data_IF_575702750290
#
_entry.id   IF_575702750290
#
_cell.length_a   1.000
_cell.length_b   1.000
_cell.length_c   1.000
_cell.angle_alpha   90.00
_cell.angle_beta   90.00
_cell.angle_gamma   90.00
#
_symmetry.space_group_name_H-M   'P 1'
#
loop_
_entity.id
_entity.type
_entity.pdbx_description
1 polymer ?
#
# COMPACT_ATOMS: atom_id res chain seq x y z
N UNK A 1 3.74 -25.10 -29.79
CA UNK A 1 4.26 -26.74 -28.90
C UNK A 1 3.06 -26.69 -28.13
N UNK A 2 1.78 -27.73 -28.88
CA UNK A 2 1.14 -28.36 -27.99
C UNK A 2 1.57 -28.82 -26.22
N UNK A 3 0.73 -28.55 -25.37
CA UNK A 3 0.92 -29.35 -24.15
C UNK A 3 -0.50 -29.77 -23.82
N UNK A 4 -0.60 -30.78 -23.80
CA UNK A 4 -2.00 -31.87 -23.54
C UNK A 4 -2.01 -31.65 -22.05
N UNK A 5 -3.24 -31.79 -21.51
CA UNK A 5 -3.27 -31.69 -20.17
C UNK A 5 -4.69 -33.16 -19.49
N UNK A 6 -3.96 -34.08 -19.15
CA UNK A 6 -4.58 -34.85 -18.47
C UNK A 6 -3.75 -35.13 -16.92
N UNK A 7 -5.12 -35.26 -15.87
CA UNK A 7 -5.01 -36.20 -14.49
C UNK A 7 -4.01 -35.45 -13.84
N UNK A 8 -5.05 -34.99 -12.44
CA UNK A 8 -5.75 -35.82 -10.92
C UNK A 8 -4.63 -35.98 -10.41
N UNK A 9 -4.25 -35.15 -9.49
CA UNK A 9 -3.59 -34.87 -8.57
C UNK A 9 -4.56 -33.85 -7.52
N UNK A 10 -5.17 -34.85 -6.08
CA UNK A 10 -5.90 -34.15 -5.74
C UNK A 10 -4.94 -33.23 -4.05
N UNK A 11 -4.50 -31.72 -4.90
CA UNK A 11 -4.02 -31.15 -3.50
C UNK A 11 -4.81 -30.90 -2.41
N UNK A 12 -4.38 -31.91 -1.38
CA UNK A 12 -4.89 -30.72 -0.12
C UNK A 12 -3.95 -29.77 0.11
N UNK A 13 -4.97 -28.35 0.00
CA UNK A 13 -4.82 -27.25 0.72
C UNK A 13 -3.37 -27.61 2.13
N UNK A 14 -2.54 -27.50 1.79
CA UNK A 14 -1.74 -27.40 2.73
C UNK A 14 -1.91 -26.04 3.16
N UNK A 15 -1.58 -25.76 4.51
CA UNK A 15 -1.93 -24.80 5.23
C UNK A 15 -1.14 -23.92 4.93
N UNK A 16 -0.93 -22.86 3.88
CA UNK A 16 0.21 -21.96 3.66
C UNK A 16 0.49 -20.82 4.75
N UNK A 17 1.56 -20.60 5.79
CA UNK A 17 1.58 -19.53 6.54
C UNK A 17 1.50 -18.23 6.06
N UNK A 18 0.92 -17.83 5.16
CA UNK A 18 0.83 -16.37 4.28
C UNK A 18 0.18 -15.88 5.20
N UNK A 19 -0.81 -16.51 5.90
CA UNK A 19 -1.97 -15.23 6.69
C UNK A 19 -1.74 -15.32 8.23
N UNK A 20 -0.47 -15.91 8.57
CA UNK A 20 -0.52 -15.49 10.06
C UNK A 20 -0.28 -14.80 10.43
N UNK A 21 -0.73 -13.40 11.07
CA UNK A 21 -0.02 -12.37 11.99
C UNK A 21 -0.50 -12.04 13.05
N UNK A 22 0.24 -11.05 14.10
CA UNK A 22 -0.30 -11.34 15.53
C UNK A 22 -0.67 -9.86 15.87
N UNK A 23 -1.38 -9.77 16.64
CA UNK A 23 -2.23 -8.22 16.75
C UNK A 23 -1.41 -8.04 17.60
N UNK A 24 -1.22 -5.94 17.07
CA UNK A 24 -0.31 -5.19 17.33
C UNK A 24 -1.30 -4.24 17.76
N UNK A 25 -1.11 -3.59 18.95
CA UNK A 25 -1.90 -2.31 19.44
C UNK A 25 -1.58 -1.03 18.62
N UNK A 26 -2.80 -0.43 18.12
CA UNK A 26 -3.06 0.52 17.27
C UNK A 26 -2.49 2.03 17.66
N UNK A 27 -1.52 2.22 16.91
CA UNK A 27 -0.31 3.59 16.74
C UNK A 27 -1.26 4.73 16.73
N UNK A 28 -2.83 4.99 16.58
CA UNK A 28 -3.53 6.09 16.83
C UNK A 28 -3.91 6.01 18.37
N UNK A 29 -4.23 5.13 18.72
CA UNK A 29 -4.68 4.79 20.19
C UNK A 29 -3.10 5.24 21.51
N UNK A 30 -2.02 4.71 20.66
CA UNK A 30 -1.10 4.98 21.56
C UNK A 30 -0.86 6.54 21.47
N UNK A 31 -0.79 7.12 20.39
CA UNK A 31 -0.68 8.92 19.91
C UNK A 31 -1.42 9.43 20.81
N UNK A 32 -2.55 9.16 21.35
CA UNK A 32 -3.77 9.82 21.74
C UNK A 32 -3.48 9.26 23.48
N UNK A 33 -3.41 8.24 23.84
CA UNK A 33 -2.97 8.42 25.12
C UNK A 33 -1.76 8.73 25.49
N UNK A 34 -0.45 8.70 24.70
CA UNK A 34 0.40 9.30 25.20
C UNK A 34 1.56 9.46 23.92
N UNK A 35 1.18 11.08 23.17
CA UNK A 35 1.95 11.26 21.79
C UNK A 35 3.36 11.64 22.11
N UNK A 36 4.31 11.49 23.45
CA UNK A 36 5.58 11.86 23.49
C UNK A 36 6.60 10.36 23.90
N UNK A 37 5.74 9.26 24.31
CA UNK A 37 6.24 8.02 24.12
C UNK A 37 6.12 7.30 22.75
N UNK A 38 7.32 6.65 22.48
CA UNK A 38 7.59 6.03 21.14
C UNK A 38 7.99 4.40 21.38
N UNK A 39 7.20 4.00 21.34
CA UNK A 39 7.64 1.86 22.02
C UNK A 39 8.82 1.52 21.39
N UNK A 40 10.16 0.67 21.97
CA UNK A 40 10.67 0.07 21.81
C UNK A 40 10.57 -0.53 20.12
N UNK A 41 9.65 -1.02 19.74
CA UNK A 41 9.57 -1.84 18.74
C UNK A 41 9.22 -1.09 17.09
N UNK A 42 9.39 0.63 17.37
CA UNK A 42 9.08 1.42 16.47
C UNK A 42 10.24 2.11 16.42
N UNK A 43 11.37 2.14 16.84
CA UNK A 43 12.34 3.10 16.95
C UNK A 43 13.43 2.60 16.19
N UNK A 44 13.47 2.95 14.93
CA UNK A 44 14.41 2.87 13.70
C UNK A 44 15.43 3.44 14.02
N UNK A 45 16.79 3.09 13.93
CA UNK A 45 17.96 3.94 13.62
C UNK A 45 18.11 4.34 11.88
N UNK A 46 18.04 5.71 11.50
CA UNK A 46 18.16 6.28 10.44
C UNK A 46 18.59 7.40 10.47
N UNK A 47 19.28 7.63 9.44
CA UNK A 47 20.04 8.54 9.51
C UNK A 47 20.13 9.38 8.14
N UNK A 48 19.95 10.98 7.88
CA UNK A 48 20.40 11.17 6.59
C UNK A 48 18.98 11.79 6.03
N UNK A 49 18.85 13.15 5.55
CA UNK A 49 18.30 13.98 5.13
C UNK A 49 18.51 14.75 3.72
N UNK A 50 17.85 14.41 2.73
CA UNK A 50 18.19 15.14 1.13
C UNK A 50 16.77 15.94 0.86
N UNK A 51 16.09 16.73 -0.26
CA UNK A 51 15.15 17.19 -1.05
C UNK A 51 15.68 17.15 -1.98
N UNK A 52 15.18 16.96 -3.28
CA UNK A 52 14.86 17.49 -4.99
C UNK A 52 14.57 16.60 -5.61
N UNK A 53 13.93 16.84 -6.94
CA UNK A 53 13.28 17.53 -7.90
C UNK A 53 12.12 17.59 -8.67
N UNK A 54 11.77 18.74 -9.78
CA UNK A 54 11.00 18.11 -10.65
C UNK A 54 11.09 18.93 -11.52
N UNK A 55 10.82 19.21 -12.84
CA UNK A 55 10.32 19.41 -14.26
C UNK A 55 10.56 19.18 -15.68
N UNK A 56 9.68 18.60 -16.64
CA UNK A 56 9.96 18.79 -18.10
C UNK A 56 9.19 17.78 -18.92
N UNK A 57 8.66 18.57 -19.52
CA UNK A 57 7.78 17.86 -20.84
C UNK A 57 7.93 17.73 -22.02
N UNK A 58 8.14 16.42 -23.01
CA UNK A 58 8.70 16.01 -23.80
C UNK A 58 7.56 15.10 -25.10
N UNK A 59 8.44 14.83 -26.23
CA UNK A 59 6.90 14.03 -27.39
C UNK A 59 6.99 12.51 -27.19
N UNK A 60 6.14 11.82 -27.98
CA UNK A 60 5.58 10.47 -27.62
C UNK A 60 7.01 9.31 -27.58
N UNK A 61 7.44 9.45 -28.53
CA UNK A 61 8.85 8.54 -28.50
C UNK A 61 9.84 8.46 -27.31
N UNK A 62 10.66 10.26 -27.08
CA UNK A 62 10.94 10.17 -25.92
C UNK A 62 9.91 10.13 -24.76
N UNK A 63 8.88 9.90 -24.66
CA UNK A 63 8.05 9.27 -23.20
C UNK A 63 7.90 7.99 -23.29
N UNK A 64 8.03 7.15 -24.52
CA UNK A 64 8.72 5.41 -24.10
C UNK A 64 10.36 5.04 -23.82
N UNK A 65 10.83 5.84 -24.11
CA UNK A 65 12.25 5.90 -24.10
C UNK A 65 12.29 6.08 -22.30
N UNK A 66 11.58 7.20 -21.93
CA UNK A 66 11.60 7.66 -20.67
C UNK A 66 11.23 6.55 -19.65
N UNK A 67 9.68 5.90 -20.20
CA UNK A 67 9.30 5.23 -19.40
C UNK A 67 10.06 4.27 -19.18
N UNK A 68 10.90 3.48 -20.41
CA UNK A 68 11.30 2.37 -20.23
C UNK A 68 12.74 2.52 -19.33
N UNK A 69 13.58 4.09 -19.20
CA UNK A 69 14.40 3.75 -18.36
C UNK A 69 13.93 4.18 -17.11
N UNK A 70 12.62 4.98 -16.84
CA UNK A 70 12.63 4.96 -15.62
C UNK A 70 12.29 3.70 -14.88
N UNK A 71 11.70 2.99 -15.69
CA UNK A 71 11.22 1.43 -15.05
C UNK A 71 12.99 0.39 -14.77
N UNK A 72 14.17 0.63 -15.43
CA UNK A 72 15.30 0.19 -15.77
C UNK A 72 15.55 0.44 -14.57
N UNK A 73 15.81 1.69 -14.28
CA UNK A 73 17.13 2.78 -13.42
C UNK A 73 16.73 2.82 -12.46
N UNK A 74 15.94 3.22 -12.28
CA UNK A 74 14.79 3.10 -10.74
C UNK A 74 14.08 2.58 -10.52
N UNK A 75 13.41 2.00 -11.27
CA UNK A 75 11.82 1.09 -10.88
C UNK A 75 10.50 1.69 -10.03
N UNK A 76 10.65 3.16 -9.90
CA UNK A 76 9.80 4.17 -9.82
C UNK A 76 9.82 5.24 -10.14
N UNK A 77 8.27 5.59 -10.76
CA UNK A 77 7.92 6.77 -11.21
C UNK A 77 6.46 7.52 -11.04
N UNK A 78 6.47 9.34 -11.33
CA UNK A 78 5.16 9.46 -10.85
C UNK A 78 4.62 9.93 -12.46
N UNK A 79 3.06 9.20 -12.50
CA UNK A 79 2.11 9.42 -13.20
C UNK A 79 0.98 10.51 -13.41
N UNK A 80 1.33 11.48 -13.76
CA UNK A 80 0.12 12.68 -13.95
C UNK A 80 -0.61 12.53 -15.23
N UNK A 81 -1.61 13.12 -15.89
CA UNK A 81 -2.42 13.01 -16.56
C UNK A 81 -3.32 11.57 -16.69
N UNK A 82 -3.07 10.75 -15.84
CA UNK A 82 -3.40 9.55 -15.89
C UNK A 82 -4.80 8.88 -16.49
N UNK A 83 -5.56 9.99 -16.48
CA UNK A 83 -6.76 10.17 -17.12
C UNK A 83 -7.76 9.43 -16.02
N UNK A 84 -7.59 9.11 -14.70
CA UNK A 84 -8.33 8.88 -13.96
C UNK A 84 -8.92 10.09 -13.20
N UNK A 85 -10.22 10.40 -13.16
CA UNK A 85 -10.94 11.66 -12.61
C UNK A 85 -10.23 12.08 -11.19
N UNK A 86 -10.25 13.57 -11.05
CA UNK A 86 -9.36 14.23 -9.95
C UNK A 86 -10.03 14.01 -8.68
N UNK A 87 -11.54 13.94 -8.97
CA UNK A 87 -13.11 13.46 -7.92
C UNK A 87 -12.91 12.04 -7.64
N UNK A 88 -12.13 10.98 -8.34
CA UNK A 88 -12.15 9.86 -7.40
C UNK A 88 -11.00 9.48 -6.65
N UNK A 89 -9.81 10.54 -7.23
CA UNK A 89 -8.62 10.18 -6.30
C UNK A 89 -9.15 11.13 -5.28
N UNK A 90 -9.74 11.89 -4.49
CA UNK A 90 -10.41 12.73 -3.74
C UNK A 90 -11.01 11.72 -3.03
N UNK A 91 -12.32 11.67 -3.45
CA UNK A 91 -12.94 10.56 -3.09
C UNK A 91 -12.53 9.27 -2.33
N UNK A 92 -11.44 8.48 -2.67
CA UNK A 92 -10.55 7.40 -1.99
C UNK A 92 -9.79 8.17 -0.45
N UNK A 93 -9.23 9.46 -0.99
CA UNK A 93 -8.30 9.93 0.17
C UNK A 93 -9.68 10.05 1.49
N UNK A 94 -10.51 10.86 1.28
CA UNK A 94 -11.19 10.81 1.89
C UNK A 94 -12.58 9.83 2.48
N UNK A 95 -12.24 8.76 1.68
CA UNK A 95 -12.88 7.57 2.53
C UNK A 95 -11.83 7.49 3.35
N UNK A 96 -10.85 7.12 3.12
CA UNK A 96 -10.19 6.38 4.04
C UNK A 96 -9.68 7.17 5.29
N UNK A 97 -9.63 8.44 5.33
CA UNK A 97 -9.90 9.65 6.46
C UNK A 97 -11.25 9.36 6.79
N UNK A 98 -12.56 9.40 6.49
CA UNK A 98 -13.16 9.11 7.39
C UNK A 98 -13.10 8.03 7.94
N UNK A 99 -12.27 6.79 7.75
CA UNK A 99 -12.25 5.66 7.93
C UNK A 99 -11.35 5.62 9.26
N UNK A 100 -10.34 5.94 9.13
CA UNK A 100 -9.04 6.42 10.54
C UNK A 100 -9.87 7.39 11.77
N UNK A 101 -10.55 8.27 10.99
CA UNK A 101 -11.34 9.36 11.73
C UNK A 101 -12.56 8.40 12.63
N UNK A 102 -12.96 7.29 12.36
CA UNK A 102 -14.13 6.78 13.09
C UNK A 102 -13.58 6.23 14.47
N UNK A 103 -14.43 6.21 15.61
CA UNK A 103 -14.09 5.99 16.85
C UNK A 103 -13.34 4.19 16.69
N UNK A 104 -12.31 3.82 17.73
CA UNK A 104 -11.70 3.03 17.89
C UNK A 104 -12.71 1.49 18.15
N UNK A 105 -13.28 1.62 18.62
CA UNK A 105 -14.16 0.68 18.62
C UNK A 105 -15.00 0.40 17.58
N UNK A 106 -15.54 1.40 16.63
CA UNK A 106 -15.68 1.00 15.15
C UNK A 106 -14.60 0.77 14.15
N UNK A 107 -14.02 1.14 14.52
CA UNK A 107 -12.19 0.62 13.58
C UNK A 107 -12.16 -1.17 13.98
N UNK A 108 -12.35 -1.52 15.18
CA UNK A 108 -12.18 -2.88 15.53
C UNK A 108 -13.43 -3.73 15.33
N UNK A 109 -14.07 -3.34 14.46
CA UNK A 109 -15.56 -4.49 13.94
C UNK A 109 -14.84 -5.08 12.69
N UNK A 110 -13.79 -3.78 12.22
CA UNK A 110 -12.50 -4.37 10.79
C UNK A 110 -11.72 -5.40 11.24
N UNK A 111 -11.40 -5.28 12.17
CA UNK A 111 -10.01 -5.94 12.68
C UNK A 111 -9.53 -7.37 12.26
N UNK A 112 -8.58 -7.31 11.95
CA UNK A 112 -7.90 -8.99 11.04
C UNK A 112 -7.88 -9.64 12.09
N UNK A 113 -8.38 -10.85 12.09
CA UNK A 113 -7.93 -12.13 12.88
C UNK A 113 -6.56 -12.69 12.51
N UNK A 114 -5.65 -13.31 13.58
CA UNK A 114 -4.86 -14.16 13.47
C UNK A 114 -4.28 -14.75 12.37
N UNK A 115 -5.43 -15.15 11.53
CA UNK A 115 -5.43 -15.99 10.42
C UNK A 115 -6.08 -15.53 9.13
N UNK A 116 -6.34 -14.05 9.32
CA UNK A 116 -6.97 -13.14 8.09
C UNK A 116 -5.81 -12.51 7.39
N UNK A 117 -5.66 -12.36 5.87
CA UNK A 117 -4.93 -11.57 5.55
C UNK A 117 -5.45 -10.11 5.01
N UNK A 118 -6.95 -9.88 5.33
CA UNK A 118 -8.01 -8.37 5.31
C UNK A 118 -7.98 -8.34 6.36
N UNK A 119 -8.13 -6.77 6.67
CA UNK A 119 -8.96 -6.10 7.87
C UNK A 119 -7.79 -5.36 8.35
N UNK A 120 -8.31 -4.40 9.09
CA UNK A 120 -7.67 -3.31 9.69
C UNK A 120 -6.76 -3.89 11.06
N UNK A 121 -5.07 -3.13 10.85
CA UNK A 121 -4.37 -3.66 11.50
C UNK A 121 -3.00 -4.00 10.58
N UNK A 122 -1.67 -4.20 11.41
CA UNK A 122 -0.76 -4.42 10.52
C UNK A 122 -0.36 -5.86 10.26
N UNK A 123 0.22 -5.78 8.81
CA UNK A 123 0.11 -7.23 7.96
C UNK A 123 1.62 -7.76 8.43
N UNK A 124 1.59 -9.11 8.36
CA UNK A 124 3.11 -10.04 8.37
C UNK A 124 3.93 -10.00 9.62
N UNK A 125 3.04 -9.64 10.67
CA UNK A 125 3.73 -9.78 12.17
C UNK A 125 4.00 -11.04 12.49
N UNK A 126 5.08 -11.43 12.80
CA UNK A 126 5.84 -13.09 12.31
C UNK A 126 6.42 -13.42 14.36
N UNK A 127 6.84 -12.18 14.79
CA UNK A 127 7.11 -12.75 16.43
C UNK A 127 6.83 -11.43 17.06
N UNK A 128 7.69 -11.56 18.47
CA UNK A 128 6.63 -10.28 19.15
C UNK A 128 8.05 -9.36 19.37
N UNK A 129 9.00 -9.57 18.92
CA UNK A 129 10.76 -9.08 19.07
C UNK A 129 10.64 -8.52 17.46
N UNK A 130 9.57 -8.76 16.48
CA UNK A 130 9.93 -8.20 15.37
C UNK A 130 9.50 -6.30 15.20
N UNK A 131 10.91 -5.31 14.54
CA UNK A 131 10.36 -4.57 14.70
C UNK A 131 8.92 -3.65 13.55
N UNK A 132 8.16 -2.88 14.12
CA UNK A 132 6.83 -2.39 13.53
C UNK A 132 6.83 -0.97 13.09
N UNK A 133 6.09 -1.10 11.80
CA UNK A 133 6.11 0.44 11.21
C UNK A 133 5.33 1.44 12.37
N UNK A 134 5.46 2.30 11.97
CA UNK A 134 4.32 3.63 13.15
C UNK A 134 3.51 4.02 12.32
N UNK A 135 2.63 2.71 12.01
CA UNK A 135 1.45 3.20 10.85
C UNK A 135 0.39 2.29 11.26
N UNK A 136 -1.11 2.62 11.26
CA UNK A 136 -2.04 2.08 11.25
C UNK A 136 -2.60 1.71 9.31
N UNK A 137 -3.07 0.41 9.49
CA UNK A 137 -3.44 -0.28 8.29
C UNK A 137 -4.91 -0.70 7.77
N UNK A 138 -5.45 -0.37 6.80
CA UNK A 138 -6.47 -1.75 6.33
C UNK A 138 -6.01 -2.71 4.97
N UNK A 139 -6.06 -3.15 4.88
CA UNK A 139 -5.83 -4.33 3.58
C UNK A 139 -6.87 -4.67 3.18
N UNK A 140 -7.78 -4.38 1.92
CA UNK A 140 -9.01 -4.91 1.09
C UNK A 140 -8.36 -5.53 0.15
N UNK A 141 -8.73 -7.04 -0.55
CA UNK A 141 -8.67 -7.53 -1.75
C UNK A 141 -9.65 -7.23 -2.73
N UNK A 142 -9.39 -6.46 -3.71
CA UNK A 142 -10.02 -5.66 -4.45
C UNK A 142 -10.79 -6.52 -5.78
N UNK A 143 -9.90 -6.91 -6.55
CA UNK A 143 -9.91 -7.95 -7.25
C UNK A 143 -9.60 -9.64 -7.42
N UNK A 144 -10.16 -10.58 -7.82
CA UNK A 144 -11.40 -10.30 -8.29
C UNK A 144 -12.31 -10.44 -7.62
N UNK A 145 -13.34 -9.87 -7.79
CA UNK A 145 -14.64 -9.12 -7.44
C UNK A 145 -15.27 -10.15 -6.84
N UNK A 146 -15.45 -11.64 -7.06
CA UNK A 146 -15.73 -12.97 -6.42
C UNK A 146 -14.92 -13.12 -5.19
N UNK A 147 -13.52 -12.44 -4.93
CA UNK A 147 -12.64 -12.84 -4.07
C UNK A 147 -12.91 -11.49 -2.79
N UNK A 148 -13.94 -10.58 -3.27
CA UNK A 148 -14.16 -9.80 -1.89
C UNK A 148 -14.62 -10.23 -0.82
N UNK A 149 -14.03 -10.33 0.31
CA UNK A 149 -14.46 -10.21 1.70
C UNK A 149 -15.47 -9.17 2.38
N UNK A 150 -16.54 -8.96 1.98
CA UNK A 150 -17.44 -7.59 2.43
C UNK A 150 -17.21 -7.77 3.86
N UNK A 151 -17.10 -8.88 4.68
CA UNK A 151 -16.73 -8.19 6.15
C UNK A 151 -16.29 -7.29 6.49
N UNK A 152 -15.12 -6.75 5.87
CA UNK A 152 -13.35 -5.75 5.87
C UNK A 152 -14.26 -4.58 5.44
N UNK A 153 -15.08 -4.64 4.47
CA UNK A 153 -15.36 -2.94 3.81
C UNK A 153 -16.47 -2.76 4.90
N UNK A 154 -15.69 -1.02 5.24
CA UNK A 154 -16.41 -0.31 5.72
C UNK A 154 -17.66 0.29 4.95
N UNK A 155 -18.74 -0.30 4.41
CA UNK A 155 -19.68 -0.20 3.55
C UNK A 155 -20.65 1.20 3.98
N UNK A 156 -20.46 1.72 5.33
CA UNK A 156 -21.45 2.54 5.89
C UNK A 156 -20.80 4.21 5.47
N UNK A 157 -19.46 3.78 4.62
CA UNK A 157 -18.33 4.78 4.57
C UNK A 157 -18.49 5.39 2.96
N UNK A 158 -19.16 6.24 2.98
CA UNK A 158 -18.81 6.76 1.13
C UNK A 158 -17.13 6.68 0.58
N UNK A 159 -17.35 6.25 -0.69
CA UNK A 159 -16.00 6.22 -1.16
C UNK A 159 -15.66 4.50 -1.14
N UNK A 160 -15.98 3.73 -0.21
CA UNK A 160 -15.74 1.86 -0.12
C UNK A 160 -16.13 1.78 -1.43
N UNK A 161 -16.60 1.92 -2.95
CA UNK A 161 -16.56 1.42 -3.62
C UNK A 161 -16.12 0.37 -4.10
N UNK A 162 -16.64 -1.25 -4.45
CA UNK A 162 -16.07 -1.81 -5.31
C UNK A 162 -14.72 -1.41 -6.42
N UNK A 163 -13.95 -1.81 -6.31
CA UNK A 163 -12.66 -1.80 -7.76
C UNK A 163 -11.69 -2.97 -7.75
N UNK A 164 -10.98 -2.90 -8.59
CA UNK A 164 -10.42 -3.64 -9.69
C UNK A 164 -9.07 -3.94 -9.48
N UNK A 165 -7.80 -4.39 -9.01
CA UNK A 165 -6.47 -4.26 -9.57
C UNK A 165 -5.64 -5.15 -9.94
N UNK A 166 -5.15 -5.77 -10.82
CA UNK A 166 -4.59 -7.16 -11.20
C UNK A 166 -3.28 -7.14 -10.66
N UNK A 167 -1.94 -7.48 -9.90
CA UNK A 167 -0.97 -6.86 -9.96
C UNK A 167 0.31 -7.89 -10.52
N UNK A 168 0.76 -6.75 -11.68
CA UNK A 168 2.39 -6.73 -11.94
C UNK A 168 2.95 -5.87 -11.78
N UNK A 169 2.23 -4.52 -11.09
CA UNK A 169 2.95 -3.05 -10.30
C UNK A 169 1.95 -2.72 -9.12
N UNK A 170 2.52 -1.66 -8.91
CA UNK A 170 1.52 -1.08 -7.30
C UNK A 170 1.25 0.20 -8.25
N UNK A 171 0.00 0.46 -7.84
CA UNK A 171 0.12 2.11 -8.01
C UNK A 171 -0.58 2.99 -6.61
N UNK A 172 0.30 3.74 -6.26
CA UNK A 172 -0.04 4.52 -4.84
C UNK A 172 -0.70 6.07 -4.95
N UNK A 173 -1.24 6.13 -4.47
CA UNK A 173 -1.93 7.88 -4.05
C UNK A 173 -1.16 8.59 -3.21
N UNK A 174 -0.39 9.29 -3.07
CA UNK A 174 0.22 10.03 -1.77
C UNK A 174 -1.50 10.92 -1.37
N UNK A 175 -1.25 11.28 -0.08
CA UNK A 175 -1.59 12.99 0.26
C UNK A 175 -0.79 14.11 -0.31
N UNK A 176 -1.19 14.88 -0.67
CA UNK A 176 -0.64 16.15 -1.92
C UNK A 176 0.62 16.98 -0.37
N UNK A 177 -0.02 17.33 0.83
CA UNK A 177 0.65 17.90 1.53
C UNK A 177 1.66 17.60 2.10
N UNK A 178 1.67 15.93 2.60
CA UNK A 178 2.40 15.22 3.40
C UNK A 178 4.00 14.47 2.29
N UNK A 179 5.06 14.44 2.37
CA UNK A 179 6.19 13.91 1.85
C UNK A 179 6.34 13.12 3.22
N UNK A 180 6.23 11.54 2.88
CA UNK A 180 6.63 10.29 3.61
C UNK A 180 6.73 9.50 3.04
N UNK A 181 7.18 9.33 1.44
CA UNK A 181 7.46 8.34 0.75
C UNK A 181 8.75 8.93 0.66
N UNK A 182 9.74 7.94 0.78
CA UNK A 182 11.14 7.74 0.22
C UNK A 182 11.43 6.80 -0.86
N UNK A 183 12.68 6.68 -1.23
CA UNK A 183 13.15 5.27 -2.46
C UNK A 183 14.97 4.86 -2.23
N UNK A 184 15.04 3.91 -2.50
CA UNK A 184 16.33 3.70 -2.63
C UNK A 184 17.28 3.99 -3.39
N UNK A 185 17.92 4.51 -3.88
CA UNK A 185 18.74 4.91 -5.28
C UNK A 185 20.05 4.66 -5.55
N UNK A 186 21.25 4.37 -6.23
CA UNK A 186 22.41 4.56 -5.67
C UNK A 186 22.62 4.74 -4.23
N UNK A 187 22.03 3.77 -3.39
CA UNK A 187 22.47 3.41 -2.01
C UNK A 187 21.85 4.91 -1.22
N UNK A 188 21.25 6.04 -1.78
CA UNK A 188 20.75 6.84 -0.92
C UNK A 188 19.41 6.99 -0.32
N UNK A 189 18.81 7.24 -0.32
CA UNK A 189 17.58 7.39 0.40
C UNK A 189 16.80 8.67 -0.19
N UNK A 190 15.74 9.22 -1.65
CA UNK A 190 15.67 9.92 -1.82
C UNK A 190 14.02 10.27 -1.44
N UNK A 191 13.66 11.19 -0.88
CA UNK A 191 12.19 11.69 -0.87
C UNK A 191 11.53 11.77 -2.12
N UNK A 192 10.47 11.35 -2.29
CA UNK A 192 9.18 11.28 -3.23
C UNK A 192 8.13 12.51 -3.08
N UNK A 193 8.36 13.98 -3.16
CA UNK A 193 8.07 15.21 -3.25
C UNK A 193 6.45 14.36 -4.23
N UNK A 194 4.97 14.68 -3.24
CA UNK A 194 4.10 14.51 -4.05
C UNK A 194 3.28 15.39 -5.25
N UNK A 195 3.63 14.91 -6.44
CA UNK A 195 2.54 16.23 -7.34
C UNK A 195 1.10 16.12 -7.14
N UNK A 196 0.69 16.85 -6.99
CA UNK A 196 -0.85 16.84 -7.11
C UNK A 196 -1.44 16.12 -8.08
N UNK A 197 -2.44 15.66 -8.16
CA UNK A 197 -3.26 14.36 -9.31
C UNK A 197 -2.24 14.03 -9.76
N UNK A 198 -1.38 13.22 -9.02
CA UNK A 198 -0.65 11.73 -9.66
C UNK A 198 -0.51 10.38 -8.60
N UNK A 199 -0.12 9.69 -9.25
CA UNK A 199 0.35 8.99 -8.99
C UNK A 199 1.51 7.97 -8.95
N UNK A 200 1.96 7.28 -8.08
CA UNK A 200 3.10 6.40 -7.94
C UNK A 200 3.33 5.38 -8.16
N UNK A 201 4.24 5.22 -9.66
CA UNK A 201 4.15 3.71 -9.62
C UNK A 201 5.55 2.78 -9.51
N UNK A 202 5.60 1.87 -8.89
CA UNK A 202 6.25 1.23 -9.06
C UNK A 202 6.70 -0.41 -9.45
N UNK A 203 7.61 -0.83 -9.46
CA UNK A 203 7.67 -2.31 -10.24
C UNK A 203 8.36 -3.01 -9.34
N UNK A 204 7.54 -4.29 -9.54
CA UNK A 204 7.71 -5.67 -8.78
C UNK A 204 8.52 -6.54 -8.96
N UNK A 205 9.09 -7.76 -8.37
CA UNK A 205 9.78 -9.00 -8.50
C UNK A 205 9.20 -9.58 -9.56
N UNK A 206 7.57 -9.81 -9.57
CA UNK A 206 7.29 -10.48 -10.09
C UNK A 206 7.59 -10.06 -12.01
N UNK A 207 8.19 -8.92 -12.29
CA UNK A 207 8.47 -8.35 -13.46
C UNK A 207 9.79 -8.26 -13.97
N UNK A 208 10.48 -8.48 -12.91
CA UNK A 208 11.95 -9.02 -13.37
C UNK A 208 12.62 -10.32 -14.01
#
# INVERSE_FOLDING_TARGET
>A
MEVRVENGGSYEVGKSGWGKSLPVPSIQEIVRSDFQSIPQRHIHENKDDFSFLAKGDEDEVQKLQKLHLACKDWGFFQVINHGVKEEILEKIKAAVAAFFELPFQEKKKYAKAENETEGYGQNFVVSEHQKLDWSGMIYLLTPPSQNRNFKFWPLSLPGFNPHSDGTSFTLLLQDDDVTGLQIKHNEAWVPVKPIPNSLVVNIGDATE
#
